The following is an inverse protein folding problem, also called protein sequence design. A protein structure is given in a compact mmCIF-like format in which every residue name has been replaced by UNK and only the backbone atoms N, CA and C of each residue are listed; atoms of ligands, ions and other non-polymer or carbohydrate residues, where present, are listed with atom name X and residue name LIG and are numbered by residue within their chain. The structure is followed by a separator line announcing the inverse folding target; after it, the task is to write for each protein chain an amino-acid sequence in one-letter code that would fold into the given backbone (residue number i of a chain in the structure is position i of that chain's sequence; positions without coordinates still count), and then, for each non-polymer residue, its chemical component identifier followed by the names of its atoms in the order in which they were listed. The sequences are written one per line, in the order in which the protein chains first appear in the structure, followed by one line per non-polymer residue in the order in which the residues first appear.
data_IF_364370496971
#
_entry.id   IF_364370496971
#
_cell.length_a   1.000
_cell.length_b   1.000
_cell.length_c   1.000
_cell.angle_alpha   90.00
_cell.angle_beta   90.00
_cell.angle_gamma   90.00
#
_symmetry.space_group_name_H-M   'P 1'
#
loop_
_entity.id
_entity.type
_entity.pdbx_description
1 polymer ?
#
# COMPACT_ATOMS: atom_id res chain seq x y z
N UNK A 1 3.78 -3.44 10.04
CA UNK A 1 3.17 -5.16 10.52
C UNK A 1 2.72 -5.75 9.17
N UNK A 2 2.60 -5.11 8.35
CA UNK A 2 2.63 -5.81 7.02
C UNK A 2 4.20 -6.35 6.39
N UNK A 3 5.00 -6.22 6.75
CA UNK A 3 6.34 -6.09 6.48
C UNK A 3 6.55 -7.64 7.17
N UNK A 4 6.48 -7.74 8.08
CA UNK A 4 6.26 -8.70 9.24
C UNK A 4 5.70 -9.86 8.85
N UNK A 5 5.20 -9.71 7.46
CA UNK A 5 4.35 -10.74 6.72
C UNK A 5 4.39 -11.31 5.88
N UNK A 6 4.25 -12.65 4.97
CA UNK A 6 4.18 -12.86 3.21
C UNK A 6 3.67 -11.82 2.89
N UNK A 7 2.71 -10.67 3.33
CA UNK A 7 1.54 -10.20 2.11
C UNK A 7 2.14 -9.48 1.55
N UNK A 8 3.52 -8.53 1.55
CA UNK A 8 3.94 -8.07 0.40
C UNK A 8 4.88 -8.50 -0.71
N UNK A 9 5.00 -9.96 -0.44
CA UNK A 9 5.66 -10.76 -1.68
C UNK A 9 4.83 -10.54 -3.06
N UNK A 10 5.85 -10.32 -3.47
CA UNK A 10 5.53 -9.90 -5.30
C UNK A 10 3.90 -8.92 -5.62
N UNK A 11 3.93 -7.94 -4.55
CA UNK A 11 3.48 -7.08 -4.35
C UNK A 11 3.40 -5.85 -4.72
N UNK A 12 2.62 -4.70 -5.49
CA UNK A 12 3.22 -3.65 -5.40
C UNK A 12 2.46 -2.51 -4.52
N UNK A 13 3.34 -1.88 -3.60
CA UNK A 13 2.29 -1.41 -2.59
C UNK A 13 3.61 0.51 -2.19
N UNK A 14 2.81 0.94 -2.00
CA UNK A 14 3.31 2.34 -1.60
C UNK A 14 3.33 2.63 0.03
N UNK A 15 4.35 3.15 0.59
CA UNK A 15 4.11 3.69 2.02
C UNK A 15 4.62 4.92 1.87
N UNK A 16 4.55 5.42 3.76
CA UNK A 16 5.70 6.42 4.11
C UNK A 16 7.03 6.60 3.87
N UNK A 17 7.89 7.52 3.34
CA UNK A 17 8.62 7.64 2.87
C UNK A 17 10.01 6.97 4.08
N UNK A 18 9.89 7.18 5.21
CA UNK A 18 10.49 6.19 6.64
C UNK A 18 11.04 5.04 6.00
N UNK A 19 10.19 3.90 6.06
CA UNK A 19 9.75 2.45 5.47
C UNK A 19 9.72 1.79 4.33
N UNK A 20 10.60 2.83 3.28
CA UNK A 20 10.57 2.61 1.65
C UNK A 20 11.37 1.14 1.61
N UNK A 21 12.51 1.46 2.51
CA UNK A 21 13.17 0.10 2.20
C UNK A 21 12.92 -1.21 3.16
N UNK A 22 12.03 -0.83 3.89
CA UNK A 22 11.18 -2.21 4.87
C UNK A 22 10.44 -3.04 3.72
N UNK A 23 9.53 -1.92 2.83
CA UNK A 23 8.67 -2.29 1.38
C UNK A 23 9.56 -3.50 0.87
N UNK A 24 10.37 -2.76 0.22
CA UNK A 24 11.36 -3.55 -0.62
C UNK A 24 12.00 -4.86 -0.12
N UNK A 25 12.69 -5.11 1.11
CA UNK A 25 13.00 -6.02 1.89
C UNK A 25 11.96 -6.78 1.92
N UNK A 26 10.93 -6.56 2.38
CA UNK A 26 9.64 -7.74 2.13
C UNK A 26 9.09 -7.92 0.61
N UNK A 27 9.85 -7.38 -0.05
CA UNK A 27 9.70 -8.53 -1.66
C UNK A 27 8.52 -7.66 -2.05
N UNK A 28 8.45 -6.51 -1.75
CA UNK A 28 7.32 -5.76 -2.58
C UNK A 28 7.97 -4.61 -3.44
N UNK A 29 6.99 -4.18 -4.68
CA UNK A 29 7.51 -3.55 -5.89
C UNK A 29 7.20 -2.38 -5.04
N UNK A 30 7.85 -1.45 -4.48
CA UNK A 30 7.68 0.29 -4.11
C UNK A 30 7.38 1.42 -5.39
N UNK A 31 5.91 1.76 -5.00
CA UNK A 31 5.65 2.64 -5.93
C UNK A 31 5.60 3.88 -5.35
N UNK A 32 5.65 4.79 -6.04
CA UNK A 32 5.51 6.26 -5.06
C UNK A 32 4.11 6.95 -5.93
N UNK A 33 3.18 6.52 -5.20
CA UNK A 33 1.42 6.90 -5.55
C UNK A 33 0.75 7.29 -4.67
N UNK A 34 -0.18 8.16 -4.49
CA UNK A 34 -1.50 8.49 -3.82
C UNK A 34 -2.01 7.08 -2.75
N UNK A 35 -2.66 5.96 -3.75
CA UNK A 35 -2.66 4.77 -3.30
C UNK A 35 -2.41 4.16 -4.21
N UNK A 36 -2.44 3.12 -3.52
CA UNK A 36 -1.94 1.23 -4.37
C UNK A 36 -2.99 0.80 -4.19
N UNK A 37 -3.50 -0.07 -5.20
CA UNK A 37 -4.68 -1.38 -4.80
C UNK A 37 -3.98 -2.13 -5.71
N UNK A 38 -3.47 -3.35 -5.09
CA UNK A 38 -3.41 -4.85 -5.48
C UNK A 38 -3.72 -5.91 -4.35
N UNK A 39 -5.42 -6.32 -5.59
CA UNK A 39 -6.19 -7.03 -4.75
C UNK A 39 -6.77 -6.61 -3.53
N UNK A 40 -6.88 -7.18 -2.44
CA UNK A 40 -6.95 -6.66 -0.92
C UNK A 40 -5.97 -5.77 -0.53
N UNK A 41 -5.11 -6.04 -0.92
CA UNK A 41 -4.10 -4.84 -0.72
C UNK A 41 -4.40 -3.21 -1.04
N UNK A 42 -4.83 -2.16 -0.28
CA UNK A 42 -4.68 -1.31 -0.31
C UNK A 42 -4.17 0.01 0.63
N UNK A 43 -2.84 0.65 0.27
CA UNK A 43 -2.08 1.47 0.80
C UNK A 43 -1.75 2.47 0.31
N UNK A 44 -1.62 3.83 1.01
CA UNK A 44 -1.14 5.07 0.91
C UNK A 44 -0.28 5.63 1.39
N UNK A 45 0.63 6.60 0.87
CA UNK A 45 1.68 7.00 1.60
C UNK A 45 1.55 8.29 3.18
N UNK A 46 1.00 9.04 3.16
CA UNK A 46 0.55 10.05 3.85
C UNK A 46 -0.79 10.31 4.10
N UNK A 47 -1.20 11.02 5.59
CA UNK A 47 -2.98 11.87 5.80
C UNK A 47 -3.07 12.59 4.30
N UNK A 48 -2.48 13.24 3.40
CA UNK A 48 -2.61 14.04 2.27
C UNK A 48 -3.38 13.60 1.35
N UNK A 49 -3.12 11.77 1.59
CA UNK A 49 -3.54 10.85 0.46
C UNK A 49 -5.08 9.95 0.98
N UNK A 50 -5.39 10.18 2.07
CA UNK A 50 -6.77 9.62 2.80
C UNK A 50 -7.84 10.20 1.54
N UNK A 51 -8.41 10.89 1.02
CA UNK A 51 -9.03 11.00 0.32
C UNK A 51 -9.50 9.48 -0.78
N UNK A 52 -8.36 9.89 -1.82
CA UNK A 52 -7.88 8.61 -2.87
C UNK A 52 -8.01 7.12 -2.11
N UNK A 53 -7.26 6.79 -0.59
CA UNK A 53 -7.80 5.79 0.17
C UNK A 53 -8.83 5.40 0.76
N UNK A 54 -9.95 6.41 1.31
CA UNK A 54 -10.84 6.08 1.36
C UNK A 54 -11.91 5.92 0.40
N UNK A 55 -11.78 6.33 -0.90
CA UNK A 55 -12.40 6.21 -2.10
C UNK A 55 -11.67 4.45 -2.39
N UNK A 56 -10.64 4.24 -2.99
CA UNK A 56 -10.27 3.14 -2.50
C UNK A 56 -11.16 1.82 -1.73
N UNK A 57 -11.01 2.24 -0.39
CA UNK A 57 -11.58 1.26 -0.04
C UNK A 57 -13.11 1.20 -0.07
N UNK A 58 -13.63 1.54 -0.20
CA UNK A 58 -15.23 2.32 -0.30
C UNK A 58 -15.15 1.31 -1.78
N UNK A 59 -15.01 1.56 -3.25
CA UNK A 59 -14.76 0.94 -3.85
C UNK A 59 -14.37 -0.43 -3.96
N UNK A 60 -13.73 -0.84 -2.86
CA UNK A 60 -13.42 -2.62 -2.55
C UNK A 60 -14.43 -2.93 -1.89
N UNK A 61 -15.25 -2.53 -1.00
CA UNK A 61 -16.33 -3.26 -0.35
C UNK A 61 -17.90 -2.82 -0.82
N UNK A 62 -17.74 -2.10 -2.24
CA UNK A 62 -18.63 -2.10 -2.56
C UNK A 62 -19.23 -3.78 -3.64
N UNK A 63 -17.83 -4.26 -4.13
CA UNK A 63 -17.89 -5.60 -4.62
C UNK A 63 -18.11 -7.15 -3.88
#
# INVERSE_FOLDING_TARGET
LLCSTPAYKGKKATCFMAIKDDIKNAGAEYIDAECVVDGNLIISRMPDDLPAFCTAIIKALKK
#
